data_IF_882946952175
#
_entry.id   IF_882946952175
#
_cell.length_a   1.000
_cell.length_b   1.000
_cell.length_c   1.000
_cell.angle_alpha   90.00
_cell.angle_beta   90.00
_cell.angle_gamma   90.00
#
_symmetry.space_group_name_H-M   'P 1'
#
loop_
_entity.id
_entity.type
_entity.pdbx_description
1 polymer ?
#
# COMPACT_ATOMS: atom_id res chain seq x y z
N UNK A 1 13.65 10.78 -25.79
CA UNK A 1 14.49 9.46 -25.61
C UNK A 1 13.88 8.44 -24.21
N UNK A 2 14.32 7.42 -23.90
CA UNK A 2 13.18 6.27 -23.10
C UNK A 2 14.51 5.99 -22.63
N UNK A 3 14.48 6.54 -21.11
CA UNK A 3 15.62 5.76 -19.77
C UNK A 3 15.41 4.40 -19.17
N UNK A 4 15.98 3.29 -19.68
CA UNK A 4 15.97 2.10 -19.21
C UNK A 4 15.87 2.31 -17.29
N UNK A 5 15.10 1.75 -16.88
CA UNK A 5 14.76 1.71 -15.09
C UNK A 5 14.76 -0.10 -15.03
N UNK A 6 15.27 -0.08 -13.88
CA UNK A 6 15.31 -1.38 -12.96
C UNK A 6 14.17 -1.71 -12.50
N UNK A 7 12.92 -2.21 -12.22
CA UNK A 7 12.48 -2.47 -11.04
C UNK A 7 12.54 -4.36 -10.55
N UNK A 8 13.34 -4.38 -9.15
CA UNK A 8 13.31 -5.39 -8.70
C UNK A 8 12.40 -5.91 -7.94
N UNK A 9 11.62 -6.78 -8.44
CA UNK A 9 10.19 -7.62 -7.22
C UNK A 9 10.70 -8.59 -6.78
N UNK A 10 10.08 -8.84 -5.51
CA UNK A 10 11.18 -10.04 -4.21
C UNK A 10 9.58 -10.35 -3.88
N UNK A 11 9.67 -11.66 -3.90
CA UNK A 11 8.22 -11.95 -3.76
C UNK A 11 8.54 -12.84 -2.09
N UNK A 12 7.93 -12.39 -1.44
CA UNK A 12 8.76 -12.79 0.10
C UNK A 12 7.77 -14.07 0.86
N UNK A 13 7.30 -14.31 -0.26
CA UNK A 13 7.01 -16.02 0.33
C UNK A 13 6.43 -16.70 -0.50
N UNK A 14 7.28 -16.34 -1.76
CA UNK A 14 7.61 -17.48 -2.80
C UNK A 14 6.19 -17.39 -3.96
N UNK A 15 5.44 -16.76 -3.47
CA UNK A 15 4.34 -16.95 -4.60
C UNK A 15 3.56 -15.01 -4.90
N UNK A 16 3.70 -15.06 -5.89
CA UNK A 16 2.35 -13.56 -6.51
C UNK A 16 0.98 -13.67 -5.78
N UNK A 17 0.92 -14.21 -4.93
CA UNK A 17 -0.34 -13.91 -4.28
C UNK A 17 -0.22 -13.70 -3.01
N UNK A 18 0.95 -13.31 -2.71
CA UNK A 18 1.30 -13.20 -1.08
C UNK A 18 1.90 -11.87 -1.60
N UNK A 19 2.72 -11.43 0.01
CA UNK A 19 3.35 -10.42 0.21
C UNK A 19 4.43 -10.41 -0.94
N UNK A 20 4.02 -9.07 -1.53
CA UNK A 20 5.66 -8.40 -2.72
C UNK A 20 6.00 -7.25 -2.10
N UNK A 21 7.65 -7.04 -2.23
CA UNK A 21 8.06 -5.65 -2.63
C UNK A 21 8.86 -5.63 -3.54
N UNK A 22 8.95 -4.14 -4.01
CA UNK A 22 9.13 -3.85 -5.26
C UNK A 22 10.06 -2.60 -5.40
N UNK A 23 11.35 -2.56 -5.61
CA UNK A 23 12.62 -1.61 -5.42
C UNK A 23 12.81 -1.13 -6.74
N UNK A 24 12.56 0.47 -7.42
CA UNK A 24 13.28 0.96 -8.44
C UNK A 24 14.38 1.28 -8.36
N UNK A 25 15.70 0.95 -9.88
CA UNK A 25 16.84 1.57 -10.02
C UNK A 25 16.93 2.98 -9.58
N UNK A 26 17.52 3.55 -8.95
CA UNK A 26 17.91 4.96 -8.72
C UNK A 26 16.99 5.77 -7.85
N UNK A 27 16.06 4.78 -7.22
CA UNK A 27 15.01 5.73 -6.26
C UNK A 27 15.33 4.88 -5.09
N UNK A 28 15.11 5.89 -3.83
CA UNK A 28 15.10 5.01 -2.34
C UNK A 28 13.90 4.64 -1.78
N UNK A 29 12.96 5.07 -2.65
CA UNK A 29 11.87 4.59 -1.94
C UNK A 29 11.42 2.73 -2.22
N UNK A 30 10.34 2.06 -1.54
CA UNK A 30 9.79 0.99 -1.83
C UNK A 30 8.25 0.69 -2.04
N UNK A 31 8.06 0.18 -2.90
CA UNK A 31 6.24 0.00 -2.78
C UNK A 31 6.12 -1.36 -2.96
N UNK A 32 4.98 -1.71 -1.22
CA UNK A 32 5.02 -3.07 -0.82
C UNK A 32 3.64 -3.67 -1.23
N UNK A 33 3.38 -4.65 -1.54
CA UNK A 33 2.05 -4.97 -1.98
C UNK A 33 1.77 -6.33 -0.97
N UNK A 34 0.37 -6.18 -0.49
CA UNK A 34 0.18 -7.19 1.15
C UNK A 34 -1.14 -7.35 0.68
N UNK A 35 -1.95 -8.72 0.36
CA UNK A 35 -3.09 -9.41 0.58
C UNK A 35 -3.56 -8.56 2.31
N UNK A 36 -4.89 -7.86 1.82
CA UNK A 36 -5.60 -8.04 3.21
C UNK A 36 -5.16 -9.32 4.54
N UNK A 37 -5.55 -10.10 4.11
CA UNK A 37 -5.26 -11.39 5.42
C UNK A 37 -4.01 -11.51 5.91
N UNK A 38 -3.11 -10.85 5.56
CA UNK A 38 -1.42 -10.91 6.29
C UNK A 38 -1.35 -9.42 6.85
N UNK A 39 -1.75 -8.41 6.84
CA UNK A 39 -1.74 -7.48 6.70
C UNK A 39 -1.57 -7.40 8.56
N UNK A 40 -2.52 -7.99 9.46
CA UNK A 40 -2.49 -8.23 10.53
C UNK A 40 -1.53 -8.57 11.49
N UNK A 41 -0.73 -9.83 10.91
CA UNK A 41 0.35 -10.64 11.54
C UNK A 41 1.40 -10.49 10.38
N UNK A 42 1.55 -8.92 9.95
CA UNK A 42 2.65 -8.87 9.36
C UNK A 42 4.02 -8.34 9.95
N UNK A 43 5.34 -8.64 10.54
CA UNK A 43 5.88 -7.72 11.52
C UNK A 43 6.90 -6.86 10.78
N UNK A 44 7.03 -6.55 9.56
CA UNK A 44 7.39 -5.55 8.45
C UNK A 44 7.67 -4.18 9.51
N UNK A 45 9.04 -3.94 9.79
CA UNK A 45 9.48 -2.69 9.93
C UNK A 45 8.76 -1.34 9.13
N UNK A 46 9.42 -1.55 7.79
CA UNK A 46 9.20 -0.42 6.38
C UNK A 46 7.43 -0.26 6.64
N UNK A 47 6.55 -0.90 7.12
CA UNK A 47 5.20 -0.63 6.88
C UNK A 47 5.13 0.23 8.04
N UNK A 48 6.10 0.34 9.15
CA UNK A 48 5.48 0.90 10.52
C UNK A 48 6.02 2.58 9.84
N UNK A 49 6.04 2.66 8.82
CA UNK A 49 7.27 4.15 8.83
C UNK A 49 5.59 5.23 7.84
N UNK A 50 5.59 5.94 7.99
CA UNK A 50 4.76 7.12 6.83
C UNK A 50 5.30 6.78 5.39
N UNK A 51 3.93 6.78 5.20
CA UNK A 51 3.64 6.51 3.96
C UNK A 51 2.24 7.21 3.01
N UNK A 52 2.24 6.48 2.09
CA UNK A 52 1.02 6.52 0.40
C UNK A 52 0.44 4.99 1.00
N UNK A 53 -0.85 4.67 0.78
CA UNK A 53 -1.45 3.45 0.63
C UNK A 53 -2.74 3.68 -0.18
N UNK A 54 -2.79 2.54 -0.93
CA UNK A 54 -4.11 2.06 -2.05
C UNK A 54 -4.46 1.34 -1.83
N UNK A 55 -6.04 1.42 -1.51
CA UNK A 55 -6.41 0.33 -1.27
C UNK A 55 -7.60 -0.69 -2.25
N UNK A 56 -7.48 -1.57 -2.62
CA UNK A 56 -7.92 -2.22 -3.77
C UNK A 56 -8.98 -2.34 -3.35
N UNK A 57 -10.41 -1.90 -3.80
CA UNK A 57 -11.72 -2.95 -3.05
C UNK A 57 -12.27 -3.06 -5.10
N UNK A 58 -13.39 -4.10 -4.15
CA UNK A 58 -14.57 -4.68 -5.06
C UNK A 58 -16.31 -4.28 -4.30
N UNK A 59 -16.41 -3.62 -5.78
CA UNK A 59 -17.85 -3.20 -5.01
C UNK A 59 -18.73 -4.30 -5.78
N UNK A 60 -19.79 -4.41 -5.11
CA UNK A 60 -21.20 -5.30 -5.43
C UNK A 60 -21.59 -5.53 -6.62
N UNK A 61 -21.56 -4.32 -7.52
CA UNK A 61 -22.04 -4.61 -9.22
C UNK A 61 -20.41 -5.29 -9.28
N UNK A 62 -19.48 -5.22 -8.76
CA UNK A 62 -18.18 -6.38 -9.69
C UNK A 62 -17.03 -4.84 -9.49
N UNK A 63 -17.57 -4.10 -10.05
CA UNK A 63 -16.46 -3.21 -10.40
C UNK A 63 -15.17 -2.97 -9.67
N UNK A 64 -14.34 -2.24 -9.65
CA UNK A 64 -13.21 -2.22 -8.56
C UNK A 64 -13.11 -0.24 -8.46
N UNK A 65 -12.59 -0.21 -7.38
CA UNK A 65 -12.67 1.19 -7.00
C UNK A 65 -11.12 0.80 -6.00
N UNK A 66 -10.37 2.24 -5.91
CA UNK A 66 -9.57 2.46 -4.67
C UNK A 66 -9.84 3.55 -4.09
N UNK A 67 -8.93 3.22 -3.00
CA UNK A 67 -8.89 4.37 -1.61
C UNK A 67 -7.50 4.46 -1.74
N UNK A 68 -7.24 5.97 -1.79
CA UNK A 68 -5.85 6.20 -1.46
C UNK A 68 -5.48 7.16 -0.09
N UNK A 69 -4.64 6.61 1.06
CA UNK A 69 -4.83 7.93 2.07
C UNK A 69 -3.34 7.62 2.32
N UNK A 70 -2.76 8.11 3.25
CA UNK A 70 -1.69 8.73 3.98
C UNK A 70 -1.51 8.11 5.54
N UNK A 71 -0.68 8.07 6.19
CA UNK A 71 -0.26 7.75 7.66
C UNK A 71 0.86 8.10 7.64
N UNK A 72 0.76 8.44 9.27
CA UNK A 72 2.99 8.69 9.58
C UNK A 72 3.16 7.06 10.20
N UNK A 73 2.29 6.05 10.30
CA UNK A 73 1.83 4.59 10.04
C UNK A 73 1.58 3.81 9.98
N UNK A 74 2.10 3.64 8.75
CA UNK A 74 0.65 2.60 7.28
C UNK A 74 0.44 1.44 8.24
N UNK A 75 0.71 0.90 8.81
CA UNK A 75 0.68 -0.13 9.44
C UNK A 75 -1.27 0.11 10.43
N UNK A 76 -0.32 0.83 11.46
CA UNK A 76 -1.91 1.41 12.24
C UNK A 76 -2.98 1.42 11.61
N UNK A 77 -2.61 1.97 10.56
CA UNK A 77 -3.81 2.49 10.09
C UNK A 77 -4.68 1.50 8.94
N UNK A 78 -3.71 0.91 8.46
CA UNK A 78 -4.30 -0.70 7.73
C UNK A 78 -5.07 -0.89 8.84
N UNK A 79 -4.46 -1.74 10.00
CA UNK A 79 -5.09 -2.03 10.92
C UNK A 79 -6.57 -1.31 11.94
N UNK A 80 -6.61 -0.10 11.57
CA UNK A 80 -7.72 0.52 12.17
C UNK A 80 -8.84 0.52 10.56
N UNK A 81 -8.43 0.42 9.85
CA UNK A 81 -9.57 0.35 8.10
C UNK A 81 -10.16 -1.31 8.65
N UNK A 82 -9.39 -2.36 9.30
CA UNK A 82 -9.52 -3.84 9.11
C UNK A 82 -10.66 -3.55 10.24
N UNK A 83 -10.60 -2.85 11.54
CA UNK A 83 -11.26 -2.40 12.59
C UNK A 83 -12.99 -2.01 12.12
N UNK A 84 -12.23 -1.03 11.51
CA UNK A 84 -13.50 0.19 10.62
C UNK A 84 -14.76 -0.92 10.01
N UNK A 85 -14.15 -1.76 9.50
CA UNK A 85 -14.98 -2.39 8.47
C UNK A 85 -15.95 -3.95 9.39
N UNK A 86 -14.95 -4.45 10.44
CA UNK A 86 -15.42 -5.19 11.23
C UNK A 86 -16.84 -4.50 12.17
N UNK A 87 -16.54 -3.23 12.33
CA UNK A 87 -17.52 -2.26 13.56
C UNK A 87 -18.49 -1.69 12.39
N UNK A 88 -18.63 -2.10 11.04
CA UNK A 88 -19.28 -1.77 9.81
C UNK A 88 -19.52 0.17 9.90
N UNK A 89 -17.96 0.36 10.03
CA UNK A 89 -18.23 2.10 10.30
C UNK A 89 -17.35 2.44 8.65
N UNK A 90 -17.07 1.28 7.67
CA UNK A 90 -16.51 1.17 6.49
C UNK A 90 -17.83 0.51 5.89
N UNK A 91 -18.03 0.56 4.45
CA UNK A 91 -18.21 0.19 3.60
C UNK A 91 -18.46 -0.92 2.40
N UNK A 92 -16.92 -0.24 1.82
CA UNK A 92 -16.24 -1.14 1.39
C UNK A 92 -14.90 -2.23 1.55
N UNK A 93 -14.88 -3.10 1.07
CA UNK A 93 -14.17 -4.23 1.54
C UNK A 93 -12.85 -4.14 0.13
N UNK A 94 -11.84 -3.99 1.40
CA UNK A 94 -10.76 -3.88 0.41
C UNK A 94 -10.04 -5.24 0.29
N UNK A 95 -9.32 -6.17 -0.47
CA UNK A 95 -8.62 -7.07 -0.63
C UNK A 95 -7.10 -6.99 -0.81
N UNK A 96 -6.39 -6.17 -1.27
CA UNK A 96 -5.24 -5.86 -1.42
C UNK A 96 -4.49 -4.45 -1.06
N UNK A 97 -3.71 -4.05 -0.31
CA UNK A 97 -3.01 -2.57 -0.20
C UNK A 97 -2.01 -2.63 -1.01
N UNK A 98 -1.48 -1.89 -2.06
CA UNK A 98 0.11 -1.51 -2.08
C UNK A 98 0.24 -0.13 -1.60
N UNK A 99 1.65 -0.30 -0.68
CA UNK A 99 2.03 0.67 -0.21
C UNK A 99 3.08 1.60 -0.30
N UNK A 100 3.46 2.60 -0.45
CA UNK A 100 4.59 3.23 -1.28
C UNK A 100 4.98 3.77 -0.10
N UNK A 101 6.63 3.90 0.54
CA UNK A 101 7.59 4.23 1.23
C UNK A 101 8.45 4.93 1.02
N UNK A 102 9.30 5.60 1.46
CA UNK A 102 10.34 6.60 0.77
C UNK A 102 10.91 7.65 1.52
N UNK A 103 11.53 8.29 1.76
CA UNK A 103 11.75 9.78 1.94
C UNK A 103 11.20 11.06 1.18
N UNK A 104 12.03 10.78 0.18
CA UNK A 104 11.16 12.09 -1.52
C UNK A 104 10.59 11.64 -1.79
N UNK A 105 9.79 10.21 -2.38
CA UNK A 105 8.71 9.65 -2.52
C UNK A 105 7.45 10.33 -1.88
N UNK A 106 7.22 9.95 0.01
CA UNK A 106 6.49 10.60 0.61
C UNK A 106 6.05 11.74 0.47
N UNK A 107 6.76 12.47 0.65
CA UNK A 107 6.91 14.03 0.57
C UNK A 107 5.94 14.44 -0.98
N UNK A 108 6.56 14.26 -1.81
CA UNK A 108 6.41 14.61 -3.52
C UNK A 108 4.62 13.96 -3.10
N UNK A 109 4.78 12.77 -3.16
CA UNK A 109 3.14 12.19 -3.53
C UNK A 109 1.92 12.75 -2.17
N UNK A 110 2.35 13.28 -0.97
CA UNK A 110 1.93 14.22 -0.29
C UNK A 110 1.15 15.42 -0.62
N UNK A 111 2.20 15.88 -1.23
CA UNK A 111 2.38 17.45 -1.66
C UNK A 111 1.34 17.23 -2.85
N UNK A 112 1.61 16.43 -3.54
CA UNK A 112 0.93 16.20 -5.10
C UNK A 112 -0.77 15.91 -4.16
N UNK A 113 -0.81 15.18 -3.61
CA UNK A 113 -2.36 14.50 -3.38
C UNK A 113 -3.17 15.98 -2.87
N UNK A 114 -2.01 17.02 -2.01
CA UNK A 114 -2.84 17.96 -1.36
C UNK A 114 -3.16 19.26 -2.29
N UNK A 115 -2.42 18.96 -2.78
CA UNK A 115 -2.67 20.24 -4.02
C UNK A 115 -3.42 20.04 -5.26
N UNK A 116 -4.25 18.80 -4.88
CA UNK A 116 -5.62 18.89 -6.46
C UNK A 116 -6.65 18.90 -6.88
#
# INVERSE_FOLDING_TARGET
MAYGKSIELFLVNGTADSLITAELSNWNGKAIKIPRIEVASCNRDDITQAGVYFLFCKEDDGSDSVYIGEAENVKDRLVQHLRDYQTEKEEYYWNTAVIFIGRDLNKALIRYLENR
#
